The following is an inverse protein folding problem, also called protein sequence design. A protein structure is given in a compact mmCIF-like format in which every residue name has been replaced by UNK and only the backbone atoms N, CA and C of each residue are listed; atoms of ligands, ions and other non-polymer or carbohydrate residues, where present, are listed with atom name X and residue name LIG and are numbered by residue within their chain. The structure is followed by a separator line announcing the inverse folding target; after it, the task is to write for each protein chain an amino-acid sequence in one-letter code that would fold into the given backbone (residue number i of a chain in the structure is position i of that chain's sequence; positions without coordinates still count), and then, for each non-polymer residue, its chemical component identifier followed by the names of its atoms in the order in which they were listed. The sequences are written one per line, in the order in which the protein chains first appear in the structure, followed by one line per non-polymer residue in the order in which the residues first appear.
data_IF_029563610595
#
_entry.id   IF_029563610595
#
_cell.length_a   1.000
_cell.length_b   1.000
_cell.length_c   1.000
_cell.angle_alpha   90.00
_cell.angle_beta   90.00
_cell.angle_gamma   90.00
#
_symmetry.space_group_name_H-M   'P 1'
#
loop_
_entity.id
_entity.type
_entity.pdbx_description
1 polymer ?
#
# COMPACT_ATOMS: atom_id res chain seq x y z
N UNK A 1 6.79 -0.58 15.51
CA UNK A 1 5.55 0.54 14.65
C UNK A 1 5.42 -0.04 13.37
N UNK A 2 6.13 -0.38 12.31
CA UNK A 2 5.08 -1.03 11.37
C UNK A 2 4.27 -2.44 11.63
N UNK A 3 4.49 -3.29 12.65
CA UNK A 3 3.88 -4.26 12.84
C UNK A 3 2.09 -3.92 12.94
N UNK A 4 2.17 -2.59 14.35
CA UNK A 4 1.23 -2.10 14.59
C UNK A 4 0.25 -1.52 13.54
N UNK A 5 0.59 -0.73 12.44
CA UNK A 5 0.37 0.18 11.55
C UNK A 5 -0.56 -0.97 10.54
N UNK A 6 0.40 -2.50 10.35
CA UNK A 6 -0.41 -3.44 9.32
C UNK A 6 -1.20 -4.08 9.98
N UNK A 7 -1.38 -4.11 11.30
CA UNK A 7 -1.99 -4.51 12.43
C UNK A 7 -3.74 -3.59 12.11
N UNK A 8 -3.37 -2.15 12.65
CA UNK A 8 -4.53 -1.38 11.95
C UNK A 8 -5.32 -1.13 11.14
N UNK A 9 -4.55 -1.54 10.03
CA UNK A 9 -5.14 -1.27 8.94
C UNK A 9 -5.42 -3.02 8.57
N UNK A 10 -4.93 -3.98 8.46
CA UNK A 10 -6.19 -5.42 8.22
C UNK A 10 -6.84 -5.37 8.54
N UNK A 11 -7.43 -4.51 10.28
CA UNK A 11 -8.69 -4.62 10.69
C UNK A 11 -10.05 -3.22 9.50
N UNK A 12 -9.36 -2.92 9.17
CA UNK A 12 -10.34 -2.70 7.97
C UNK A 12 -10.94 -3.71 6.84
N UNK A 13 -10.25 -4.28 6.70
CA UNK A 13 -10.48 -5.50 5.44
C UNK A 13 -11.52 -6.02 5.80
N UNK A 14 -13.01 -6.27 5.12
CA UNK A 14 -13.65 -7.03 5.48
C UNK A 14 -13.68 -8.27 4.90
N UNK A 15 -14.82 -9.87 5.03
CA UNK A 15 -14.51 -10.73 4.06
C UNK A 15 -15.48 -10.76 2.55
N UNK A 16 -14.62 -11.32 1.69
CA UNK A 16 -15.12 -11.59 0.04
C UNK A 16 -14.03 -9.87 -0.16
N UNK A 17 -13.53 -9.30 0.55
CA UNK A 17 -12.77 -8.38 -0.53
C UNK A 17 -12.01 -8.83 -1.35
N UNK A 18 -12.00 -7.95 -2.70
CA UNK A 18 -10.27 -7.76 -3.61
C UNK A 18 -9.45 -6.86 -2.48
N UNK A 19 -8.10 -7.46 -2.86
CA UNK A 19 -7.11 -6.56 -1.75
C UNK A 19 -5.71 -6.81 -2.39
N UNK A 20 -5.57 -4.98 -2.86
CA UNK A 20 -4.58 -5.20 -3.53
C UNK A 20 -3.32 -4.39 -2.19
N UNK A 21 -2.20 -4.93 -2.41
CA UNK A 21 -0.93 -4.73 -1.77
C UNK A 21 0.43 -4.90 -2.46
N UNK A 22 0.62 -3.39 -2.31
CA UNK A 22 2.22 -3.45 -3.13
C UNK A 22 3.39 -3.98 -2.75
N UNK A 23 4.42 -3.74 -3.05
CA UNK A 23 5.62 -4.83 -2.36
C UNK A 23 6.43 -3.50 -0.97
N UNK A 24 5.74 -2.27 -0.75
CA UNK A 24 5.94 -1.58 0.77
C UNK A 24 6.28 -2.29 1.96
N UNK A 25 7.13 -2.39 2.38
CA UNK A 25 7.67 -3.27 3.79
C UNK A 25 6.40 -3.39 4.74
N UNK A 26 5.72 -2.31 5.27
CA UNK A 26 4.84 -2.04 5.96
C UNK A 26 3.43 -2.74 5.40
N UNK A 27 3.34 -2.25 4.26
CA UNK A 27 2.37 -3.44 3.70
C UNK A 27 1.84 -4.34 3.43
N UNK A 28 3.54 -5.14 3.31
CA UNK A 28 3.67 -6.89 3.83
C UNK A 28 3.69 -7.40 4.54
N UNK A 29 3.37 -7.04 5.37
CA UNK A 29 3.25 -7.07 6.80
C UNK A 29 1.91 -7.33 7.07
N UNK A 30 0.77 -7.11 5.99
CA UNK A 30 -0.60 -6.96 6.06
C UNK A 30 -1.46 -8.81 5.92
N UNK A 31 -0.22 -9.19 5.12
CA UNK A 31 -0.46 -10.81 4.60
C UNK A 31 -0.34 -11.73 5.88
N UNK A 32 0.41 -11.21 7.00
CA UNK A 32 0.44 -12.10 8.34
C UNK A 32 -0.87 -12.00 9.30
N UNK A 33 -1.95 -11.24 9.06
CA UNK A 33 -2.73 -10.22 9.58
C UNK A 33 -3.80 -10.82 8.53
N UNK A 34 -4.01 -11.11 7.30
CA UNK A 34 -5.06 -11.15 6.62
C UNK A 34 -5.07 -13.07 6.51
N UNK A 35 -3.92 -13.69 7.01
CA UNK A 35 -3.76 -15.27 6.26
C UNK A 35 -4.94 -15.94 6.81
N UNK A 36 -5.82 -15.69 8.17
CA UNK A 36 -7.34 -16.21 8.25
C UNK A 36 -8.37 -15.88 7.79
N UNK A 37 -8.54 -14.93 6.97
CA UNK A 37 -9.31 -13.68 6.00
C UNK A 37 -9.73 -14.14 4.98
N UNK A 38 -11.24 -14.62 4.64
CA UNK A 38 -12.00 -14.79 3.36
C UNK A 38 -11.80 -13.52 2.66
N UNK A 39 -10.34 -13.94 2.01
CA UNK A 39 -10.23 -12.88 0.93
C UNK A 39 -9.19 -13.02 0.06
N UNK A 40 -9.70 -12.46 -1.50
CA UNK A 40 -8.02 -12.51 -2.08
C UNK A 40 -6.99 -11.45 -2.56
N UNK A 41 -5.98 -11.81 -2.16
CA UNK A 41 -4.96 -10.61 -2.19
C UNK A 41 -4.43 -10.71 -3.36
N UNK A 42 -3.96 -9.19 -4.40
CA UNK A 42 -3.46 -9.11 -5.71
C UNK A 42 -1.74 -8.00 -4.64
N UNK A 43 -0.77 -8.92 -5.10
CA UNK A 43 0.60 -8.33 -4.36
C UNK A 43 1.49 -8.48 -5.51
N UNK A 44 2.32 -7.45 -5.71
CA UNK A 44 4.09 -7.35 -6.48
C UNK A 44 4.95 -7.33 -5.79
N UNK A 45 4.65 -8.16 -4.40
CA UNK A 45 5.66 -8.06 -3.45
C UNK A 45 6.01 -9.47 -3.42
N UNK A 46 7.80 -9.60 -4.11
CA UNK A 46 8.63 -10.87 -4.23
C UNK A 46 8.53 -11.82 -3.23
N UNK A 47 8.33 -10.89 -1.79
CA UNK A 47 8.93 -11.81 -0.63
C UNK A 47 7.74 -12.94 -0.83
N UNK A 48 6.39 -12.84 -1.19
CA UNK A 48 4.99 -13.31 -0.81
C UNK A 48 5.55 -14.96 -1.37
N UNK A 49 6.56 -15.42 -2.33
CA UNK A 49 6.11 -16.46 -2.24
C UNK A 49 7.31 -17.50 -1.17
N UNK A 50 7.60 -16.62 -0.94
CA UNK A 50 8.62 -17.15 1.07
C UNK A 50 7.99 -17.15 2.09
N UNK A 51 6.40 -16.83 2.08
CA UNK A 51 5.52 -16.81 2.90
C UNK A 51 5.14 -18.50 2.83
N UNK A 52 4.89 -18.45 4.58
CA UNK A 52 3.93 -19.78 4.99
C UNK A 52 2.40 -19.43 4.12
N UNK A 53 1.78 -20.73 3.30
CA UNK A 53 0.53 -20.56 3.13
C UNK A 53 -0.49 -20.08 4.01
N UNK A 54 -1.62 -19.03 3.42
CA UNK A 54 -2.31 -18.89 4.24
C UNK A 54 -3.81 -19.66 4.45
N UNK A 55 -4.35 -19.50 5.53
CA UNK A 55 -5.29 -21.18 5.68
C UNK A 55 -6.39 -20.62 5.06
N UNK A 56 -7.47 -19.04 4.59
CA UNK A 56 -8.13 -18.98 3.95
C UNK A 56 -7.83 -17.76 2.93
N UNK A 57 -6.81 -17.16 2.94
CA UNK A 57 -6.92 -15.60 1.99
C UNK A 57 -5.98 -16.25 0.86
N UNK A 58 -6.19 -16.08 -0.18
CA UNK A 58 -6.43 -16.47 -1.79
C UNK A 58 -5.00 -14.98 -1.92
N UNK A 59 -3.91 -15.48 -2.12
CA UNK A 59 -2.78 -14.80 -2.52
C UNK A 59 -2.26 -15.19 -4.03
N UNK A 60 -2.32 -14.45 -4.91
CA UNK A 60 -1.47 -14.00 -6.42
C UNK A 60 -0.58 -12.93 -5.97
N UNK A 61 0.30 -13.67 -7.25
CA UNK A 61 1.52 -12.80 -7.14
C UNK A 61 1.29 -12.09 -8.28
N UNK A 62 1.30 -10.85 -8.76
CA UNK A 62 1.27 -9.83 -10.13
C UNK A 62 2.24 -10.50 -11.30
N UNK A 63 3.19 -11.36 -10.82
CA UNK A 63 4.22 -11.35 -11.69
C UNK A 63 5.17 -10.16 -12.13
N UNK A 64 5.74 -10.39 -13.50
CA UNK A 64 6.76 -9.07 -13.40
C UNK A 64 8.14 -9.20 -13.29
N UNK A 65 8.54 -8.29 -14.28
CA UNK A 65 10.57 -7.81 -13.91
C UNK A 65 10.72 -7.83 -12.74
N UNK A 66 11.29 -8.97 -11.41
CA UNK A 66 12.08 -8.43 -10.54
C UNK A 66 13.12 -7.21 -10.38
N UNK A 67 12.62 -6.72 -9.75
CA UNK A 67 13.64 -5.52 -9.52
C UNK A 67 14.40 -5.95 -7.82
N UNK A 68 15.18 -6.17 -8.13
CA UNK A 68 16.38 -6.82 -6.91
C UNK A 68 16.56 -5.81 -5.80
N UNK A 69 16.87 -4.68 -5.84
CA UNK A 69 16.86 -3.95 -4.78
C UNK A 69 15.54 -3.86 -3.67
N UNK A 70 14.39 -4.00 -4.39
CA UNK A 70 13.39 -3.86 -3.26
C UNK A 70 12.61 -5.13 -3.11
N UNK A 71 13.04 -5.92 -3.91
CA UNK A 71 12.12 -7.62 -4.38
C UNK A 71 10.33 -7.60 -4.70
N UNK A 72 10.80 -6.42 -5.15
CA UNK A 72 9.20 -5.70 -6.43
C UNK A 72 9.34 -6.65 -7.32
N UNK A 73 7.78 -6.80 -8.27
CA UNK A 73 7.80 -6.90 -9.36
C UNK A 73 7.55 -5.97 -10.28
N UNK A 74 7.59 -5.76 -11.04
CA UNK A 74 7.81 -4.23 -11.87
C UNK A 74 7.33 -4.59 -13.24
N UNK A 75 7.40 -3.81 -14.29
CA UNK A 75 6.89 -4.12 -15.57
C UNK A 75 5.38 -4.03 -15.99
N UNK A 76 5.61 -4.36 -17.23
CA UNK A 76 4.35 -4.40 -17.84
C UNK A 76 3.43 -5.97 -17.34
N UNK A 77 4.00 -6.64 -17.42
CA UNK A 77 3.51 -7.78 -16.76
C UNK A 77 2.55 -7.68 -15.38
N UNK A 78 3.00 -6.86 -14.43
CA UNK A 78 3.06 -6.55 -13.37
C UNK A 78 1.63 -5.52 -13.45
N UNK A 79 2.46 -4.41 -14.31
CA UNK A 79 1.21 -3.24 -14.06
C UNK A 79 -0.63 -4.00 -14.77
N UNK A 80 -0.15 -4.93 -15.97
CA UNK A 80 -1.43 -5.55 -16.20
C UNK A 80 -2.18 -6.16 -15.65
N UNK A 81 -1.35 -7.30 -14.93
CA UNK A 81 -1.88 -7.80 -13.90
C UNK A 81 -3.14 -7.05 -12.65
N UNK A 82 -2.50 -6.04 -12.27
CA UNK A 82 -3.53 -5.10 -11.79
C UNK A 82 -4.57 -3.83 -12.49
N UNK A 83 -4.38 -4.32 -13.71
CA UNK A 83 -4.99 -3.22 -14.61
C UNK A 83 -6.19 -4.24 -15.40
N UNK A 84 -6.45 -5.48 -15.19
CA UNK A 84 -7.21 -6.65 -15.29
C UNK A 84 -8.32 -7.30 -13.85
N UNK A 85 -7.93 -6.32 -12.90
CA UNK A 85 -8.27 -6.30 -11.64
C UNK A 85 -8.60 -4.96 -10.97
N UNK A 86 -10.08 -5.51 -10.38
CA UNK A 86 -10.32 -4.45 -9.88
C UNK A 86 -10.35 -4.53 -7.87
N UNK A 87 -9.69 -3.57 -7.01
CA UNK A 87 -9.55 -4.04 -5.98
C UNK A 87 -11.15 -3.08 -4.96
N UNK A 88 -11.83 -3.18 -3.79
CA UNK A 88 -12.05 -2.99 -2.88
C UNK A 88 -11.65 -2.01 -2.20
N UNK A 89 -10.55 -2.37 -1.69
CA UNK A 89 -9.39 -1.52 -0.67
C UNK A 89 -7.73 -1.85 -1.37
N UNK A 90 -7.26 -0.94 -1.28
CA UNK A 90 -5.69 -1.38 -1.22
C UNK A 90 -4.48 -0.54 -0.09
N UNK A 91 -3.75 -1.40 -0.18
CA UNK A 91 -2.60 -0.78 0.97
C UNK A 91 -1.00 -0.33 0.50
N UNK A 92 -0.95 0.56 0.49
CA UNK A 92 0.28 1.50 -0.19
C UNK A 92 1.63 1.51 0.74
N UNK A 93 2.36 0.58 1.15
CA UNK A 93 3.67 1.53 1.63
C UNK A 93 4.37 2.58 0.47
N UNK A 94 4.56 4.01 1.28
CA UNK A 94 5.32 4.68 0.15
C UNK A 94 7.05 4.97 0.46
N UNK A 95 7.58 5.46 -0.22
CA UNK A 95 8.97 6.00 0.72
C UNK A 95 8.77 7.29 1.10
N UNK A 96 7.93 8.89 0.59
CA UNK A 96 7.70 9.90 1.33
C UNK A 96 5.49 10.18 1.10
N UNK A 97 5.10 10.90 1.87
CA UNK A 97 4.12 11.85 1.18
C UNK A 97 3.99 12.74 2.07
N UNK A 98 3.65 13.71 1.23
CA UNK A 98 3.60 15.03 1.59
C UNK A 98 2.77 16.20 1.01
N UNK A 99 2.32 17.23 1.23
CA UNK A 99 1.22 18.21 0.12
C UNK A 99 1.76 17.91 -1.32
N UNK A 100 2.74 17.47 -1.52
CA UNK A 100 3.23 17.36 -2.96
C UNK A 100 2.76 16.19 -3.55
N UNK A 101 2.36 14.89 -2.80
CA UNK A 101 1.59 13.70 -3.15
C UNK A 101 2.45 12.47 -2.75
N UNK A 102 2.33 11.66 -2.59
CA UNK A 102 2.59 9.82 -2.53
C UNK A 102 4.16 10.19 -3.75
N UNK A 103 5.15 9.76 -3.21
CA UNK A 103 6.31 9.29 -3.68
C UNK A 103 7.68 7.78 -3.30
N UNK A 104 7.81 7.71 -4.49
CA UNK A 104 8.91 6.26 -4.01
C UNK A 104 10.28 6.48 -4.66
N UNK A 105 11.05 5.67 -3.67
CA UNK A 105 12.88 6.02 -3.71
C UNK A 105 12.86 5.00 -5.68
N UNK A 106 12.00 4.48 -6.25
CA UNK A 106 12.15 3.26 -6.91
C UNK A 106 11.59 3.99 -8.28
N UNK A 107 11.86 4.38 -9.44
CA UNK A 107 10.82 4.77 -10.65
C UNK A 107 10.47 3.50 -11.11
N UNK A 108 10.79 2.16 -11.27
CA UNK A 108 9.69 0.68 -11.74
C UNK A 108 8.62 1.15 -10.83
N UNK A 109 8.77 1.44 -9.65
CA UNK A 109 7.29 1.24 -9.12
C UNK A 109 6.40 2.30 -9.28
N UNK A 110 6.54 3.06 -9.28
CA UNK A 110 5.85 4.22 -9.81
C UNK A 110 4.65 3.99 -10.06
N UNK A 111 4.42 3.53 -11.58
CA UNK A 111 3.45 2.93 -12.78
C UNK A 111 2.58 1.85 -12.10
N UNK A 112 3.37 1.01 -11.20
CA UNK A 112 2.15 -0.08 -10.22
C UNK A 112 1.77 0.75 -9.88
N UNK A 113 2.15 1.40 -8.57
CA UNK A 113 1.54 2.07 -7.34
C UNK A 113 0.60 2.86 -7.93
N UNK A 114 0.40 3.28 -8.76
CA UNK A 114 -0.35 4.20 -10.03
C UNK A 114 -1.63 3.25 -10.26
N UNK A 115 -1.28 2.34 -10.48
CA UNK A 115 -2.28 1.41 -11.48
C UNK A 115 -3.35 0.84 -9.91
N UNK A 116 -2.56 0.44 -8.93
CA UNK A 116 -3.20 -0.24 -7.93
C UNK A 116 -4.36 0.92 -7.32
N UNK A 117 -3.73 2.19 -7.17
CA UNK A 117 -4.59 3.22 -7.07
C UNK A 117 -5.60 3.75 -7.86
N UNK A 118 -5.57 3.66 -8.81
CA UNK A 118 -6.08 4.09 -10.15
C UNK A 118 -8.01 2.22 -10.29
N UNK A 119 -6.79 1.50 -10.14
CA UNK A 119 -8.07 0.13 -9.94
C UNK A 119 -8.92 -0.05 -8.63
N UNK A 120 -8.53 0.75 -8.06
CA UNK A 120 -9.08 0.42 -6.10
C UNK A 120 -10.61 1.04 -6.39
N UNK A 121 -11.80 0.94 -6.06
CA UNK A 121 -12.89 1.87 -6.36
C UNK A 121 -13.05 2.16 -4.42
N UNK A 122 -12.88 1.42 -3.63
CA UNK A 122 -13.22 2.02 -2.43
C UNK A 122 -12.12 2.61 -1.75
N UNK A 123 -11.64 1.71 -0.43
CA UNK A 123 -10.15 2.57 0.27
C UNK A 123 -8.92 2.52 -0.26
N UNK A 124 -8.52 3.62 -0.62
CA UNK A 124 -7.22 3.71 -0.86
C UNK A 124 -5.90 4.12 -0.17
N UNK A 125 -5.10 3.52 1.07
CA UNK A 125 -5.10 3.52 2.06
C UNK A 125 -3.26 3.51 2.09
N UNK A 126 -2.71 4.55 2.30
CA UNK A 126 -1.24 4.46 2.78
C UNK A 126 -1.09 4.15 4.55
N UNK A 127 -0.04 3.33 3.96
CA UNK A 127 0.59 2.63 5.45
C UNK A 127 2.18 2.85 5.52
N UNK A 128 2.26 3.94 6.34
CA UNK A 128 3.81 4.40 6.38
C UNK A 128 4.16 4.41 7.98
N UNK A 129 5.66 4.76 8.16
CA UNK A 129 5.50 5.23 9.43
C UNK A 129 5.99 6.59 9.76
N UNK A 130 5.21 7.63 10.66
CA UNK A 130 5.26 8.77 11.12
C UNK A 130 6.35 9.81 10.20
N UNK A 131 7.80 9.23 10.18
CA UNK A 131 9.10 10.17 9.97
C UNK A 131 8.64 10.10 8.01
N UNK A 132 8.10 9.90 7.84
CA UNK A 132 7.82 9.39 5.94
C UNK A 132 6.99 10.88 5.89
N UNK A 133 6.14 10.83 6.88
CA UNK A 133 5.00 12.01 6.41
C UNK A 133 5.82 12.93 6.38
N UNK A 134 5.53 14.35 5.34
CA UNK A 134 6.04 15.27 5.95
C UNK A 134 7.07 15.67 4.54
N UNK A 135 7.49 13.97 4.03
CA UNK A 135 8.62 14.21 3.16
C UNK A 135 8.20 13.74 2.01
N UNK A 136 9.18 13.84 0.65
CA UNK A 136 9.44 13.66 -0.74
C UNK A 136 10.34 12.60 -0.79
N UNK A 137 9.77 11.66 -1.89
CA UNK A 137 11.36 11.06 -1.97
C UNK A 137 11.31 11.23 -3.89
N UNK A 138 12.31 10.41 -4.23
CA UNK A 138 12.94 10.66 -5.64
C UNK A 138 11.84 10.69 -6.96
N UNK A 139 10.82 10.03 -6.59
CA UNK A 139 9.83 9.76 -7.98
C UNK A 139 8.15 10.06 -7.30
N UNK A 140 7.54 10.77 -7.71
CA UNK A 140 6.06 11.46 -7.59
C UNK A 140 5.80 9.85 -8.24
N UNK A 141 4.00 9.38 -7.34
CA UNK A 141 3.26 8.41 -7.88
C UNK A 141 1.82 8.79 -7.87
N UNK A 142 1.37 9.85 -7.02
CA UNK A 142 0.06 10.15 -7.61
C UNK A 142 0.15 11.34 -6.39
N UNK A 143 -1.42 11.99 -6.31
CA UNK A 143 -1.25 13.00 -5.73
C UNK A 143 -2.58 12.62 -4.64
N UNK A 144 -2.18 13.34 -3.83
CA UNK A 144 -2.85 13.20 -1.86
C UNK A 144 -4.36 13.10 -2.27
N UNK A 145 -5.04 13.28 -3.79
CA UNK A 145 -6.48 13.45 -3.67
C UNK A 145 -6.87 11.95 -4.33
N UNK A 146 -5.85 11.18 -4.56
CA UNK A 146 -6.15 10.07 -5.36
C UNK A 146 -6.34 8.95 -3.56
N UNK A 147 -6.02 9.33 -2.67
CA UNK A 147 -5.66 8.42 -1.32
C UNK A 147 -7.39 9.14 -0.75
N UNK A 148 -8.02 7.55 0.28
CA UNK A 148 -8.42 7.86 1.23
C UNK A 148 -8.18 7.99 3.01
N UNK A 149 -7.56 7.05 3.02
CA UNK A 149 -6.49 7.38 4.23
C UNK A 149 -5.37 6.89 4.39
N UNK A 150 -4.69 7.62 5.28
CA UNK A 150 -3.44 7.61 6.12
C UNK A 150 -3.59 6.93 7.06
N UNK A 151 -2.74 5.56 7.28
CA UNK A 151 -2.52 4.99 9.03
C UNK A 151 -0.91 5.55 9.50
N UNK A 152 -0.60 5.89 10.41
CA UNK A 152 0.69 6.20 10.31
C UNK A 152 0.62 6.22 12.03
N UNK A 153 1.96 7.00 12.70
CA UNK A 153 1.97 6.86 13.99
C UNK A 153 2.19 8.53 14.12
N UNK A 154 2.69 8.90 15.39
CA UNK A 154 2.31 10.07 16.20
C UNK A 154 3.99 11.46 15.64
N UNK A 155 5.32 10.62 15.40
CA UNK A 155 6.19 11.00 14.68
C UNK A 155 5.84 11.77 13.09
N UNK A 156 4.46 11.82 12.59
CA UNK A 156 4.32 12.59 11.70
C UNK A 156 4.43 14.05 11.69
N UNK A 157 4.51 14.74 10.44
CA UNK A 157 4.82 16.19 10.36
C UNK A 157 2.71 16.05 10.46
N UNK A 158 3.06 17.61 11.47
CA UNK A 158 1.43 17.93 11.68
C UNK A 158 0.69 19.10 10.99
N UNK A 159 2.39 19.37 10.20
CA UNK A 159 1.52 20.48 8.92
C UNK A 159 0.81 19.69 7.93
N UNK A 160 1.93 18.75 7.40
CA UNK A 160 1.20 17.49 6.52
C UNK A 160 -0.08 16.98 6.72
N UNK A 161 -0.45 16.33 8.17
CA UNK A 161 -1.37 16.01 8.46
C UNK A 161 -2.57 16.68 8.90
N UNK A 162 -2.72 17.95 8.63
CA UNK A 162 -3.35 19.18 8.85
C UNK A 162 -4.12 19.26 7.27
N UNK A 163 -2.83 19.32 6.52
CA UNK A 163 -3.20 18.88 4.77
C UNK A 163 -3.94 18.30 4.72
N UNK A 164 -3.52 17.00 5.27
CA UNK A 164 -4.14 15.83 4.44
C UNK A 164 -6.24 16.00 4.72
N UNK A 165 -6.05 16.15 6.11
CA UNK A 165 -7.33 16.19 6.63
C UNK A 165 -8.33 16.99 6.08
N UNK A 166 -7.87 18.29 5.80
CA UNK A 166 -8.20 19.30 5.12
C UNK A 166 -8.88 19.22 3.58
N UNK A 167 -8.26 18.20 3.02
CA UNK A 167 -8.37 17.58 1.57
C UNK A 167 -9.23 16.27 1.63
N UNK A 168 -10.01 15.98 3.00
CA UNK A 168 -10.70 14.85 3.00
C UNK A 168 -10.12 13.70 3.38
N UNK A 169 -8.79 13.71 3.59
CA UNK A 169 -8.09 12.33 3.95
C UNK A 169 -8.50 11.67 5.24
N UNK A 170 -8.86 10.66 5.61
CA UNK A 170 -8.58 10.43 7.25
C UNK A 170 -7.35 9.62 7.64
N UNK A 171 -6.74 9.99 8.72
CA UNK A 171 -6.00 10.34 9.16
C UNK A 171 -6.40 9.17 10.40
N UNK A 172 -5.50 7.74 10.48
CA UNK A 172 -5.49 6.75 11.81
C UNK A 172 -4.18 6.97 12.42
N UNK A 173 -3.95 7.13 13.66
CA UNK A 173 -2.98 7.41 14.29
C UNK A 173 -2.89 5.73 15.40
N UNK A 174 -1.95 5.29 15.30
CA UNK A 174 -1.25 3.70 15.64
C UNK A 174 -0.60 4.28 17.51
N UNK A 175 -0.95 3.58 18.49
CA UNK A 175 -0.29 4.13 19.47
C UNK A 175 1.36 2.93 19.82
#
# INVERSE_FOLDING_TARGET
MKKNIARRAAGLVRDHNMVFINSGSTAFLLLNFLADANVTILTNNGRSIFKKPSTKASVVISGGEIFEQKKSLVGDFAINSFSKARADICFLGVGGISKNGISTYALPETAVNRVILERTTGHRIIVTEGFKVGRDSNFHTADCNMITHLITDHTADPETIAYLKSIGVKVLFIS
#
